data_IF_883287498392
#
_entry.id   IF_883287498392
#
_cell.length_a   1.000
_cell.length_b   1.000
_cell.length_c   1.000
_cell.angle_alpha   90.00
_cell.angle_beta   90.00
_cell.angle_gamma   90.00
#
_symmetry.space_group_name_H-M   'P 1'
#
loop_
_entity.id
_entity.type
_entity.pdbx_description
1 polymer ?
#
# COMPACT_ATOMS: atom_id res chain seq x y z
N UNK A 1 34.51 16.82 -27.18
CA UNK A 1 34.12 17.98 -26.29
C UNK A 1 33.32 17.31 -25.36
N UNK A 2 33.61 18.34 -24.25
CA UNK A 2 32.98 18.30 -23.27
C UNK A 2 31.80 19.17 -22.76
N UNK A 3 30.39 18.62 -22.53
CA UNK A 3 29.81 19.75 -22.71
C UNK A 3 29.28 20.11 -20.75
N UNK A 4 30.04 21.12 -19.66
CA UNK A 4 29.64 21.56 -19.13
C UNK A 4 28.23 22.39 -18.64
N UNK A 5 27.80 21.89 -18.30
CA UNK A 5 25.80 21.86 -17.54
C UNK A 5 26.21 22.62 -16.30
N UNK A 6 25.66 24.12 -16.52
CA UNK A 6 25.99 25.26 -15.46
C UNK A 6 24.99 24.93 -14.69
N UNK A 7 24.99 24.33 -13.61
CA UNK A 7 24.08 24.37 -12.12
C UNK A 7 23.90 25.92 -11.70
N UNK A 8 22.79 26.23 -11.66
CA UNK A 8 22.00 27.87 -11.63
C UNK A 8 21.40 26.88 -9.44
N UNK A 9 22.40 27.39 -9.09
CA UNK A 9 22.11 27.90 -7.33
C UNK A 9 20.92 28.57 -7.62
N UNK A 10 19.62 28.10 -7.21
CA UNK A 10 18.32 29.13 -6.78
C UNK A 10 18.49 29.07 -4.89
N UNK A 11 19.36 30.04 -4.52
CA UNK A 11 18.81 30.50 -3.08
C UNK A 11 18.07 31.35 -2.53
N UNK A 12 17.11 30.60 -2.32
CA UNK A 12 15.78 31.26 -1.72
C UNK A 12 16.08 30.92 0.01
N UNK A 13 16.18 32.32 0.31
CA UNK A 13 16.15 32.91 2.13
C UNK A 13 14.79 33.65 2.15
N UNK A 14 14.14 32.74 2.78
CA UNK A 14 12.89 33.08 3.07
C UNK A 14 13.32 33.57 4.89
N UNK A 15 13.18 35.31 5.46
CA UNK A 15 13.00 35.18 6.51
C UNK A 15 12.04 35.17 6.86
N UNK A 16 10.95 34.57 7.89
CA UNK A 16 10.12 34.07 8.80
C UNK A 16 10.52 35.74 10.00
N UNK A 17 9.55 36.61 9.90
CA UNK A 17 9.36 37.74 10.79
C UNK A 17 8.63 37.13 12.14
N UNK A 18 9.16 36.96 13.14
CA UNK A 18 8.56 36.39 14.52
C UNK A 18 7.89 37.78 14.99
N UNK A 19 6.78 37.88 15.32
CA UNK A 19 5.51 38.80 16.15
C UNK A 19 4.70 37.96 16.58
N UNK A 20 4.20 38.01 17.73
CA UNK A 20 4.44 38.54 18.98
C UNK A 20 4.29 37.69 20.09
N UNK A 21 4.36 38.37 21.34
CA UNK A 21 4.47 38.12 22.52
C UNK A 21 1.96 38.13 22.92
N UNK A 22 1.56 37.21 23.64
CA UNK A 22 0.62 37.40 24.28
C UNK A 22 0.44 37.17 25.28
N UNK A 23 0.76 38.04 26.54
CA UNK A 23 1.00 37.28 27.70
C UNK A 23 -0.63 37.86 28.84
N UNK A 24 -1.26 36.65 29.14
CA UNK A 24 -1.97 36.53 30.38
C UNK A 24 -1.57 35.96 31.27
N UNK A 25 -1.21 36.28 32.56
CA UNK A 25 -0.98 35.84 33.45
C UNK A 25 -2.00 35.65 34.99
N UNK A 26 -2.20 34.77 35.50
CA UNK A 26 -3.17 35.05 36.85
C UNK A 26 -4.30 35.13 37.22
N UNK A 27 -5.52 34.18 37.59
CA UNK A 27 -5.45 33.86 38.86
C UNK A 27 -7.14 33.03 38.78
N UNK A 28 -7.08 31.57 40.13
CA UNK A 28 -6.81 31.32 40.94
C UNK A 28 -7.24 30.07 41.59
N UNK A 29 -6.70 29.58 42.47
CA UNK A 29 -6.84 28.67 43.39
C UNK A 29 -8.32 28.18 43.80
N UNK A 30 -8.54 27.04 43.60
CA UNK A 30 -9.13 26.21 44.61
C UNK A 30 -8.98 24.18 44.57
N UNK A 31 -8.39 24.29 46.14
CA UNK A 31 -8.18 22.89 46.64
C UNK A 31 -9.74 21.72 46.35
N UNK A 32 -9.21 20.67 46.20
CA UNK A 32 -10.13 19.51 47.02
C UNK A 32 -8.89 18.08 46.44
N UNK A 33 -8.56 17.65 47.02
CA UNK A 33 -8.16 16.09 47.34
C UNK A 33 -9.43 15.62 47.47
N UNK A 34 -9.43 14.24 46.75
CA UNK A 34 -9.71 12.64 47.23
C UNK A 34 -9.06 11.55 46.51
N UNK A 35 -9.11 10.73 47.78
CA UNK A 35 -8.25 9.44 47.52
C UNK A 35 -9.67 8.66 47.30
N UNK A 36 -9.86 7.79 46.29
CA UNK A 36 -10.18 6.26 46.69
C UNK A 36 -9.55 5.55 45.71
N UNK A 37 -9.18 4.99 45.82
CA UNK A 37 -8.83 3.62 46.47
C UNK A 37 -9.80 2.06 46.76
N UNK A 38 -9.42 0.89 46.19
CA UNK A 38 -10.10 -0.41 46.24
C UNK A 38 -11.24 -0.05 45.12
N UNK A 39 -11.12 -1.78 44.62
CA UNK A 39 -10.61 -3.47 45.32
C UNK A 39 -11.50 -3.65 44.02
N UNK A 40 -11.05 -4.63 43.20
CA UNK A 40 -11.02 -6.21 43.49
C UNK A 40 -12.07 -7.02 42.76
N UNK A 41 -11.95 -8.68 41.66
CA UNK A 41 -12.89 -8.98 41.71
C UNK A 41 -13.56 -9.04 40.33
N UNK A 42 -13.17 -10.02 38.70
CA UNK A 42 -13.65 -11.34 38.88
C UNK A 42 -12.70 -11.52 37.39
N UNK A 43 -11.73 -12.56 38.43
CA UNK A 43 -11.90 -13.39 37.37
C UNK A 43 -12.80 -14.65 36.39
N UNK A 44 -13.22 -14.86 35.37
CA UNK A 44 -13.43 -15.67 34.82
C UNK A 44 -12.92 -16.56 33.65
N UNK A 45 -11.92 -17.53 33.89
CA UNK A 45 -11.57 -18.45 33.39
C UNK A 45 -12.88 -19.52 33.11
N UNK A 46 -12.92 -20.10 31.51
CA UNK A 46 -13.79 -20.57 31.10
C UNK A 46 -12.68 -21.73 30.41
N UNK A 47 -12.30 -22.67 31.13
CA UNK A 47 -11.81 -24.24 30.25
C UNK A 47 -12.75 -24.53 29.37
N UNK A 48 -12.97 -24.94 28.31
CA UNK A 48 -13.25 -25.62 27.79
C UNK A 48 -12.39 -26.64 26.34
N UNK A 49 -11.19 -27.34 26.57
CA UNK A 49 -11.12 -28.29 25.51
C UNK A 49 -11.85 -28.70 24.35
N UNK A 50 -11.43 -28.71 23.02
CA UNK A 50 -12.29 -29.68 22.64
C UNK A 50 -11.04 -30.99 21.70
N UNK A 51 -10.13 -31.07 22.24
CA UNK A 51 -9.34 -31.90 21.96
C UNK A 51 -10.33 -32.89 20.37
N UNK A 52 -9.62 -32.91 19.30
CA UNK A 52 -10.41 -33.83 18.33
C UNK A 52 -9.34 -34.63 17.82
N UNK A 53 -9.16 -35.69 18.15
CA UNK A 53 -7.77 -36.72 17.42
C UNK A 53 -7.98 -37.14 16.33
N UNK A 54 -7.18 -37.98 15.19
CA UNK A 54 -6.66 -37.65 13.61
C UNK A 54 -7.53 -38.67 13.40
N UNK A 55 -8.30 -38.99 12.39
CA UNK A 55 -8.62 -39.68 11.55
C UNK A 55 -7.07 -39.84 10.13
N UNK A 56 -6.91 -41.29 11.02
CA UNK A 56 -6.44 -41.78 9.69
C UNK A 56 -7.32 -42.36 8.92
N UNK A 57 -7.30 -42.41 7.88
CA UNK A 57 -7.70 -42.73 6.79
C UNK A 57 -6.91 -43.77 5.48
N UNK A 58 -6.27 -44.42 5.96
CA UNK A 58 -5.95 -45.25 4.83
C UNK A 58 -6.82 -45.72 3.64
N UNK A 59 -6.55 -45.68 2.33
CA UNK A 59 -7.38 -46.50 1.34
C UNK A 59 -7.16 -46.06 0.07
N UNK A 60 -5.59 -46.12 -0.50
CA UNK A 60 -5.40 -47.03 -1.51
C UNK A 60 -5.86 -47.04 -3.33
N UNK A 61 -4.73 -46.34 -3.70
CA UNK A 61 -4.69 -46.48 -4.91
C UNK A 61 -5.77 -46.91 -5.99
N UNK A 62 -6.12 -45.69 -7.30
CA UNK A 62 -6.74 -46.10 -8.34
C UNK A 62 -5.85 -45.24 -9.24
N UNK A 63 -4.40 -45.52 -9.34
CA UNK A 63 -3.60 -44.83 -10.80
C UNK A 63 -4.55 -45.24 -12.21
N UNK A 64 -5.08 -44.32 -12.37
CA UNK A 64 -6.09 -44.53 -14.13
C UNK A 64 -4.77 -43.00 -14.90
N UNK A 65 -4.14 -43.63 -16.09
CA UNK A 65 -3.69 -42.79 -17.46
C UNK A 65 -4.34 -42.37 -17.78
N UNK A 66 -3.83 -40.85 -18.28
CA UNK A 66 -3.96 -40.56 -19.71
C UNK A 66 -4.98 -39.63 -20.14
N UNK A 67 -5.19 -38.38 -20.00
CA UNK A 67 -5.80 -38.09 -20.66
C UNK A 67 -4.86 -36.37 -20.64
N UNK A 68 -3.73 -35.99 -21.17
CA UNK A 68 -2.68 -35.15 -21.60
C UNK A 68 -4.15 -34.06 -22.26
N UNK A 69 -5.00 -33.61 -22.08
CA UNK A 69 -5.53 -32.51 -22.50
C UNK A 69 -5.05 -31.22 -22.58
N UNK A 70 -3.88 -31.09 -23.24
CA UNK A 70 -3.60 -29.71 -23.72
C UNK A 70 -4.65 -28.07 -24.09
N UNK A 71 -5.72 -28.94 -22.96
CA UNK A 71 -6.39 -27.94 -23.49
C UNK A 71 -5.97 -26.92 -22.11
N UNK A 72 -4.56 -26.05 -22.93
CA UNK A 72 -4.33 -24.39 -22.93
C UNK A 72 -5.64 -23.59 -23.08
N UNK A 73 -6.46 -24.24 -21.73
CA UNK A 73 -7.37 -22.88 -21.99
C UNK A 73 -7.13 -21.49 -22.01
N UNK A 74 -7.06 -20.24 -22.39
CA UNK A 74 -6.39 -19.14 -22.11
C UNK A 74 -6.91 -19.32 -20.91
N UNK A 75 -6.58 -19.12 -20.22
CA UNK A 75 -6.62 -18.64 -18.16
C UNK A 75 -6.78 -17.02 -18.71
N UNK A 76 -8.02 -16.94 -18.77
CA UNK A 76 -8.33 -15.29 -18.23
C UNK A 76 -8.05 -14.60 -17.77
N UNK A 77 -6.22 -14.19 -18.32
CA UNK A 77 -5.16 -13.39 -18.18
C UNK A 77 -5.20 -12.43 -19.35
N UNK A 78 -5.68 -12.62 -20.54
CA UNK A 78 -5.76 -11.67 -21.58
C UNK A 78 -6.79 -10.58 -20.90
N UNK A 79 -7.08 -10.20 -19.82
CA UNK A 79 -7.27 -9.04 -18.92
C UNK A 79 -6.30 -8.26 -19.39
N UNK A 80 -6.36 -7.58 -21.05
CA UNK A 80 -5.25 -6.70 -21.67
C UNK A 80 -4.87 -5.70 -20.37
N UNK A 81 -3.66 -6.20 -20.62
CA UNK A 81 -2.24 -5.36 -20.31
C UNK A 81 -1.80 -4.04 -21.21
N UNK A 82 -1.87 -3.12 -20.70
CA UNK A 82 -1.77 -1.86 -21.51
C UNK A 82 0.04 -0.93 -21.54
N UNK A 83 0.72 -0.85 -22.36
CA UNK A 83 1.55 -0.49 -21.50
C UNK A 83 1.31 1.43 -20.99
N UNK A 84 2.36 1.76 -20.07
CA UNK A 84 2.11 3.05 -19.58
C UNK A 84 3.02 3.32 -19.33
N UNK A 85 3.05 4.60 -18.88
CA UNK A 85 3.90 5.23 -18.07
C UNK A 85 3.53 5.38 -16.87
N UNK A 86 4.90 5.19 -15.71
CA UNK A 86 4.19 4.97 -14.51
C UNK A 86 5.27 5.98 -13.84
N UNK A 87 4.89 6.59 -12.75
CA UNK A 87 6.00 7.47 -11.81
C UNK A 87 4.79 6.94 -10.11
N UNK A 88 6.26 6.29 -9.59
CA UNK A 88 5.96 5.63 -8.29
C UNK A 88 6.70 6.55 -7.29
N UNK A 89 6.45 7.13 -6.69
CA UNK A 89 7.12 7.85 -5.24
C UNK A 89 7.45 6.67 -4.05
N UNK A 90 8.26 6.48 -3.33
CA UNK A 90 8.20 6.14 -1.33
C UNK A 90 8.34 7.42 -0.90
N UNK A 91 7.35 7.48 0.37
CA UNK A 91 7.70 8.30 1.22
C UNK A 91 8.14 7.39 2.39
N UNK A 92 8.73 7.93 4.03
CA UNK A 92 9.88 8.87 3.42
C UNK A 92 10.97 8.80 2.79
N UNK A 93 11.41 7.29 2.04
CA UNK A 93 12.20 7.16 1.68
C UNK A 93 13.58 8.20 0.88
N UNK A 94 12.46 8.92 0.11
CA UNK A 94 12.82 9.56 -1.31
C UNK A 94 12.97 9.14 -2.78
N UNK A 95 12.85 7.22 -2.64
CA UNK A 95 12.96 6.90 -3.61
C UNK A 95 11.79 7.14 -4.63
N UNK A 96 12.03 7.44 -6.24
CA UNK A 96 11.20 7.40 -7.23
C UNK A 96 11.59 6.32 -8.15
N UNK A 97 10.47 6.18 -8.97
CA UNK A 97 11.09 5.30 -10.48
C UNK A 97 9.66 6.16 -11.16
N UNK A 98 10.17 6.53 -11.97
CA UNK A 98 9.87 6.87 -13.69
C UNK A 98 10.05 5.87 -14.90
N UNK A 99 9.03 5.93 -15.50
CA UNK A 99 9.35 5.15 -16.86
C UNK A 99 8.19 3.74 -17.27
N UNK A 100 8.40 2.96 -18.13
CA UNK A 100 7.42 2.24 -18.66
C UNK A 100 7.15 1.12 -17.52
N UNK A 101 5.64 0.60 -17.97
CA UNK A 101 4.95 -0.18 -16.44
C UNK A 101 3.53 -0.60 -17.66
N UNK A 102 3.91 -2.07 -16.83
CA UNK A 102 2.24 -2.69 -17.22
C UNK A 102 1.21 -2.68 -16.98
N UNK A 103 -0.15 -1.46 -17.09
CA UNK A 103 -1.05 -1.38 -16.87
C UNK A 103 -2.48 -2.72 -16.34
N UNK A 104 -2.62 -3.08 -15.81
CA UNK A 104 -3.73 -4.48 -16.11
C UNK A 104 -5.17 -3.96 -15.33
N UNK A 105 -6.19 -3.88 -15.95
CA UNK A 105 -7.08 -3.22 -15.49
C UNK A 105 -8.14 -5.19 -15.06
N UNK A 106 -8.37 -4.69 -13.79
CA UNK A 106 -9.05 -5.13 -12.83
C UNK A 106 -10.60 -5.11 -12.94
N UNK A 107 -11.07 -4.32 -13.92
CA UNK A 107 -12.51 -4.20 -13.86
C UNK A 107 -12.72 -3.11 -12.66
N UNK A 108 -14.35 -1.99 -12.76
CA UNK A 108 -14.88 -1.79 -11.41
C UNK A 108 -13.88 -0.13 -11.59
N UNK A 109 -13.01 0.40 -12.17
CA UNK A 109 -11.92 0.97 -12.85
C UNK A 109 -10.69 1.08 -11.46
N UNK A 110 -10.98 -0.79 -10.55
CA UNK A 110 -9.79 -1.08 -10.34
C UNK A 110 -8.12 -1.69 -11.25
N UNK A 111 -7.06 -1.50 -10.85
CA UNK A 111 -6.08 -2.10 -11.83
C UNK A 111 -4.74 -2.03 -10.67
N UNK A 112 -4.10 -2.41 -11.30
CA UNK A 112 -2.77 -3.18 -11.37
C UNK A 112 -1.64 -2.38 -11.72
N UNK A 113 -0.36 -2.36 -11.54
CA UNK A 113 0.56 -2.09 -12.04
C UNK A 113 1.93 -2.74 -11.53
N UNK A 114 2.68 -2.94 -12.43
CA UNK A 114 4.01 -3.78 -12.83
C UNK A 114 4.93 -3.34 -14.01
N UNK A 115 6.37 -3.71 -13.62
CA UNK A 115 7.33 -3.21 -14.72
C UNK A 115 7.55 -4.90 -15.45
N UNK A 116 7.12 -4.50 -16.90
CA UNK A 116 7.83 -5.38 -17.77
C UNK A 116 9.26 -6.46 -17.49
N UNK A 117 9.84 -5.53 -16.88
CA UNK A 117 11.01 -6.83 -16.92
C UNK A 117 11.16 -7.75 -15.53
N UNK A 118 10.28 -7.15 -14.83
CA UNK A 118 9.53 -7.73 -13.41
C UNK A 118 11.00 -7.05 -11.91
N UNK A 119 11.35 -6.40 -12.38
CA UNK A 119 12.08 -5.40 -11.35
C UNK A 119 10.90 -4.75 -10.47
N UNK A 120 11.59 -4.60 -9.22
CA UNK A 120 11.25 -3.71 -8.81
C UNK A 120 10.99 -2.40 -8.88
N UNK A 121 9.86 -1.37 -8.88
CA UNK A 121 9.59 0.09 -8.96
C UNK A 121 10.88 0.72 -7.39
N UNK A 122 9.82 0.55 -6.58
CA UNK A 122 10.91 1.08 -5.51
C UNK A 122 10.52 0.23 -4.05
N UNK A 123 11.28 0.43 -2.93
CA UNK A 123 11.54 -0.33 -1.91
C UNK A 123 10.91 -1.87 -2.19
N UNK A 124 11.70 -2.66 -3.14
CA UNK A 124 11.41 -3.85 -3.16
C UNK A 124 9.93 -4.31 -3.69
N UNK A 125 9.50 -3.63 -3.62
CA UNK A 125 7.60 -3.62 -4.43
C UNK A 125 8.04 -3.95 -6.24
N UNK A 126 7.38 -4.95 -5.99
CA UNK A 126 7.61 -5.34 -7.94
C UNK A 126 6.00 -4.83 -8.81
N UNK A 127 5.11 -5.15 -7.46
CA UNK A 127 3.48 -4.62 -8.35
C UNK A 127 3.04 -3.89 -6.97
N UNK A 128 1.86 -2.95 -7.87
CA UNK A 128 1.20 -1.86 -6.87
C UNK A 128 -0.17 -2.66 -7.36
N UNK A 129 -1.35 -2.70 -6.06
CA UNK A 129 -2.67 -2.67 -6.74
C UNK A 129 -3.65 -2.10 -5.96
N UNK A 130 -4.67 -1.40 -7.18
CA UNK A 130 -5.53 -0.92 -6.27
C UNK A 130 -6.97 -1.20 -6.86
N UNK A 131 -7.32 -1.43 -5.38
CA UNK A 131 -9.09 -1.53 -5.34
C UNK A 131 -9.92 -0.62 -5.09
N UNK A 132 -10.84 -0.27 -6.07
CA UNK A 132 -11.76 1.09 -6.67
C UNK A 132 -12.90 0.42 -5.05
N UNK A 133 -12.70 1.27 -3.85
CA UNK A 133 -13.81 1.17 -3.41
C UNK A 133 -15.22 2.44 -3.88
N UNK A 134 -14.62 3.65 -4.15
CA UNK A 134 -15.21 4.83 -4.75
C UNK A 134 -14.64 5.14 -6.09
N UNK A 135 -15.28 6.74 -6.13
CA UNK A 135 -14.46 7.07 -7.11
C UNK A 135 -13.28 7.37 -7.01
N UNK A 136 -12.69 7.98 -5.87
CA UNK A 136 -12.09 9.04 -4.97
C UNK A 136 -11.05 8.72 -4.29
N UNK A 137 -11.82 7.05 -3.56
CA UNK A 137 -10.73 6.10 -2.86
C UNK A 137 -10.83 4.65 -3.14
N UNK A 138 -10.14 3.89 -2.98
CA UNK A 138 -9.14 2.32 -2.89
C UNK A 138 -8.46 2.31 -2.41
N UNK A 139 -8.93 0.74 -1.29
CA UNK A 139 -7.53 -0.14 -1.31
C UNK A 139 -6.11 0.08 -1.95
N UNK A 140 -4.99 0.07 -1.30
CA UNK A 140 -4.01 -0.12 -1.97
C UNK A 140 -3.18 -1.17 -1.20
N UNK A 141 -2.46 -1.92 -2.06
CA UNK A 141 -1.74 -3.38 -1.75
C UNK A 141 -0.87 -2.79 -2.92
N UNK A 142 0.51 -4.03 -2.03
CA UNK A 142 1.44 -3.73 -3.13
C UNK A 142 2.07 -5.95 -2.95
N UNK A 143 2.84 -6.19 -3.85
CA UNK A 143 3.35 -7.00 -4.11
C UNK A 143 5.04 -6.82 -4.00
N UNK A 144 5.32 -7.34 -3.00
CA UNK A 144 7.29 -7.53 -3.35
C UNK A 144 7.53 -8.55 -4.13
N UNK A 145 9.05 -8.33 -4.20
CA UNK A 145 9.96 -9.20 -4.85
C UNK A 145 9.55 -10.97 -4.55
N UNK A 146 9.15 -11.47 -3.60
CA UNK A 146 9.13 -12.61 -2.60
C UNK A 146 7.66 -12.95 -3.19
N UNK A 147 6.68 -11.90 -3.91
CA UNK A 147 5.21 -12.56 -4.25
C UNK A 147 4.57 -12.60 -2.94
N UNK A 148 4.90 -11.81 -1.50
CA UNK A 148 3.91 -11.55 -0.79
C UNK A 148 3.41 -9.98 -0.86
N UNK A 149 2.18 -10.49 -0.84
CA UNK A 149 0.45 -9.62 -1.20
C UNK A 149 0.52 -8.43 -0.10
N UNK A 150 0.83 -7.49 0.46
CA UNK A 150 0.81 -6.87 1.91
C UNK A 150 -0.70 -5.47 1.64
N UNK A 151 -1.41 -5.69 2.25
CA UNK A 151 -2.20 -4.26 2.45
C UNK A 151 -1.52 -2.94 3.17
N UNK A 152 -1.56 -1.73 1.85
CA UNK A 152 -1.01 -0.80 2.69
C UNK A 152 -1.92 0.60 3.15
N UNK A 153 -3.03 0.20 3.12
CA UNK A 153 -4.14 1.23 3.40
C UNK A 153 -4.71 1.73 2.32
N UNK A 154 -5.26 2.74 2.55
CA UNK A 154 -6.37 3.61 1.49
C UNK A 154 -5.48 4.33 0.61
N UNK A 155 -5.87 4.22 -0.49
CA UNK A 155 -5.04 5.73 -1.34
C UNK A 155 -6.52 6.44 -1.83
N UNK A 156 -6.04 7.50 -2.21
CA UNK A 156 -7.15 8.44 -2.56
C UNK A 156 -6.69 9.50 -3.81
N UNK A 157 -7.80 9.34 -4.76
CA UNK A 157 -7.05 10.35 -5.73
C UNK A 157 -6.99 11.43 -5.75
N UNK A 158 -5.60 11.72 -6.69
CA UNK A 158 -4.82 13.06 -6.64
C UNK A 158 -6.26 14.03 -7.18
N UNK A 159 -5.89 15.35 -6.73
CA UNK A 159 -6.85 16.44 -6.81
C UNK A 159 -6.25 17.09 -7.80
N UNK A 160 -4.94 17.48 -7.66
CA UNK A 160 -3.60 17.73 -8.64
C UNK A 160 -3.38 17.00 -9.94
N UNK A 161 -3.70 15.80 -9.97
CA UNK A 161 -3.30 14.89 -11.28
C UNK A 161 -4.01 13.50 -11.12
N UNK A 162 -5.20 13.84 -11.92
CA UNK A 162 -5.89 12.72 -12.23
C UNK A 162 -5.61 11.32 -12.77
N UNK A 163 -4.39 11.27 -12.82
CA UNK A 163 -3.22 9.71 -12.72
C UNK A 163 -3.15 9.60 -12.03
N UNK A 164 -2.81 10.33 -10.57
CA UNK A 164 -2.04 10.12 -9.24
C UNK A 164 -2.84 9.31 -8.50
N UNK A 165 -2.81 8.42 -7.63
CA UNK A 165 -3.20 8.15 -6.36
C UNK A 165 -2.19 8.04 -5.23
N UNK A 166 -2.41 8.59 -3.92
CA UNK A 166 -2.18 9.54 -2.75
C UNK A 166 -2.00 8.33 -1.28
N UNK A 167 -1.48 6.89 -1.22
CA UNK A 167 -1.41 6.97 -0.07
C UNK A 167 -0.43 7.93 1.02
N UNK A 168 -0.19 7.40 2.24
CA UNK A 168 0.62 8.18 3.65
C UNK A 168 1.79 7.81 2.92
N UNK A 169 2.74 6.40 2.49
CA UNK A 169 3.90 5.92 2.14
C UNK A 169 4.06 6.24 0.99
N UNK A 170 3.01 6.47 0.04
CA UNK A 170 3.52 6.21 -1.64
C UNK A 170 2.84 6.93 -2.18
N UNK A 171 2.85 7.05 -3.57
CA UNK A 171 1.91 7.92 -4.83
C UNK A 171 2.14 7.14 -6.29
N UNK A 172 1.61 6.61 -6.36
CA UNK A 172 1.29 5.82 -7.95
C UNK A 172 0.59 6.75 -8.73
N UNK A 173 1.13 7.13 -10.22
CA UNK A 173 0.94 7.53 -11.18
C UNK A 173 0.77 6.97 -12.40
N UNK A 174 -0.42 7.00 -13.38
CA UNK A 174 -0.30 5.71 -14.45
C UNK A 174 -0.98 6.81 -15.48
N UNK A 175 -0.07 6.69 -16.48
CA UNK A 175 -0.37 7.54 -17.96
C UNK A 175 -0.59 6.46 -18.73
N UNK A 176 -1.51 6.81 -19.03
CA UNK A 176 -2.12 5.98 -20.57
C UNK A 176 -1.05 6.65 -22.03
N UNK A 177 -0.48 5.84 -22.96
CA UNK A 177 0.04 5.67 -24.40
C UNK A 177 -0.62 6.29 -25.15
#
# INVERSE_FOLDING_TARGET
MLKMVKRKFFLIVSMLAIAACGETASQDTTSSAEEEKSEVVETASVDKAKENEPQKQEGDVNATAEAEDNSHSPSKADAGSEPSDCKIKSHPADAEFKGDCEFVPSGGGSFSVQRSSGEAFVDGITQFILELDTKTAAGFSARSADGELNYLGTAEKSTVDAACWEAENYSVCVYGK
#
